data_IF_660150494913
#
_entry.id   IF_660150494913
#
_cell.length_a   1.000
_cell.length_b   1.000
_cell.length_c   1.000
_cell.angle_alpha   90.00
_cell.angle_beta   90.00
_cell.angle_gamma   90.00
#
_symmetry.space_group_name_H-M   'P 1'
#
loop_
_entity.id
_entity.type
_entity.pdbx_description
1 polymer ?
#
# COMPACT_ATOMS: atom_id res chain seq x y z
N UNK A 1 -13.80 8.65 16.11
CA UNK A 1 -12.94 7.08 16.53
C UNK A 1 -11.04 7.74 16.85
N UNK A 2 -10.58 6.82 17.43
CA UNK A 2 -9.41 7.59 17.81
C UNK A 2 -8.32 6.39 17.97
N UNK A 3 -7.81 5.90 19.08
CA UNK A 3 -6.45 4.80 19.66
C UNK A 3 -7.66 3.61 20.15
N UNK A 4 -7.22 2.40 19.69
CA UNK A 4 -7.92 1.45 20.90
C UNK A 4 -7.85 1.62 22.40
N UNK A 5 -8.44 1.06 23.37
CA UNK A 5 -8.62 1.36 24.80
C UNK A 5 -7.45 0.72 25.37
N UNK A 6 -7.20 1.36 26.16
CA UNK A 6 -5.90 0.74 27.20
C UNK A 6 -6.07 -0.53 27.38
N UNK A 7 -6.92 -1.24 27.72
CA UNK A 7 -7.57 -2.77 27.44
C UNK A 7 -6.92 -3.43 26.58
N UNK A 8 -7.22 -2.74 25.31
CA UNK A 8 -6.17 -3.59 24.21
C UNK A 8 -4.53 -3.69 24.79
N UNK A 9 -4.39 -2.01 24.78
CA UNK A 9 -2.73 -2.39 24.26
C UNK A 9 -2.55 -3.28 26.02
N UNK A 10 -2.88 -3.25 26.40
CA UNK A 10 -2.00 -3.63 28.33
C UNK A 10 -2.61 -5.70 27.74
N UNK A 11 -4.06 -5.76 27.04
CA UNK A 11 -3.75 -7.24 26.80
C UNK A 11 -2.75 -7.84 25.58
N UNK A 12 -2.32 -7.14 24.84
CA UNK A 12 -1.53 -6.97 24.07
C UNK A 12 -0.06 -7.42 24.46
N UNK A 13 0.46 -6.25 25.51
CA UNK A 13 1.68 -5.98 26.20
C UNK A 13 1.18 -5.63 27.68
N UNK A 14 1.77 -5.45 28.45
CA UNK A 14 1.05 -5.16 30.35
C UNK A 14 2.16 -3.48 29.83
N UNK A 15 3.33 -3.17 29.06
CA UNK A 15 4.04 -2.36 29.48
C UNK A 15 3.37 -1.44 27.79
N UNK A 16 2.60 -2.14 27.27
CA UNK A 16 1.78 -0.96 26.15
C UNK A 16 0.30 0.11 27.00
N UNK A 17 0.35 -0.41 28.13
CA UNK A 17 -1.06 0.23 28.53
C UNK A 17 -1.21 1.94 28.74
N UNK A 18 -0.28 2.11 28.49
CA UNK A 18 -0.19 3.95 28.41
C UNK A 18 0.70 4.33 27.00
N UNK A 19 0.53 3.59 26.33
CA UNK A 19 1.53 4.04 25.12
C UNK A 19 0.76 5.31 24.14
N UNK A 20 -0.39 4.89 24.14
CA UNK A 20 -0.83 6.71 23.73
C UNK A 20 -0.45 7.53 24.20
N UNK A 21 -0.23 7.89 25.23
CA UNK A 21 -0.32 9.13 26.11
C UNK A 21 1.63 9.20 26.29
N UNK A 22 2.05 8.19 26.22
CA UNK A 22 3.57 8.37 26.25
C UNK A 22 4.31 8.26 24.99
N UNK A 23 3.68 8.20 23.81
CA UNK A 23 4.67 8.12 22.73
C UNK A 23 3.46 8.27 21.57
N UNK A 24 2.43 8.32 21.43
CA UNK A 24 1.22 8.86 20.42
C UNK A 24 1.06 10.66 20.89
N UNK A 25 0.20 11.00 19.44
CA UNK A 25 -0.32 12.13 19.80
C UNK A 25 -1.61 11.88 20.11
N UNK A 26 -1.93 12.97 21.36
CA UNK A 26 -3.18 12.55 21.66
C UNK A 26 -4.44 13.08 21.19
N UNK A 27 -4.16 13.97 20.43
CA UNK A 27 -4.77 14.75 19.67
C UNK A 27 -4.97 14.64 18.40
N UNK A 28 -6.14 14.02 17.79
CA UNK A 28 -6.22 13.78 16.17
C UNK A 28 -6.79 15.15 14.92
N UNK A 29 -6.85 15.07 14.61
CA UNK A 29 -7.18 16.32 13.48
C UNK A 29 -7.65 15.44 12.75
N UNK A 30 -8.89 15.86 11.55
CA UNK A 30 -9.24 15.71 10.37
C UNK A 30 -8.13 15.84 9.28
N UNK A 31 -8.71 15.16 8.29
CA UNK A 31 -7.81 15.89 7.08
C UNK A 31 -7.78 16.90 6.38
N UNK A 32 -6.90 17.56 5.75
CA UNK A 32 -6.85 18.91 5.56
C UNK A 32 -7.39 19.88 6.30
N UNK A 33 -7.32 19.77 7.90
CA UNK A 33 -6.96 20.94 8.72
C UNK A 33 -5.68 21.55 8.74
N UNK A 34 -5.92 22.71 8.34
CA UNK A 34 -4.35 23.27 8.43
C UNK A 34 -3.42 23.35 9.76
N UNK A 35 -2.51 22.52 9.75
CA UNK A 35 -1.22 21.87 10.75
C UNK A 35 -0.87 23.19 11.18
N UNK A 36 -0.42 24.13 10.48
CA UNK A 36 0.62 25.45 10.82
C UNK A 36 0.57 25.95 9.24
N UNK A 37 1.97 26.54 9.45
CA UNK A 37 3.18 27.74 8.60
C UNK A 37 4.21 27.12 8.17
N UNK A 38 4.81 27.72 6.87
CA UNK A 38 5.83 27.18 6.88
C UNK A 38 7.00 27.72 7.34
N UNK A 39 7.73 27.12 8.26
CA UNK A 39 9.01 28.04 9.12
C UNK A 39 9.87 29.04 7.87
N UNK A 40 10.56 29.85 8.37
CA UNK A 40 11.36 30.55 7.65
C UNK A 40 12.45 29.42 7.09
N UNK A 41 12.79 28.95 7.64
CA UNK A 41 14.21 27.73 7.32
C UNK A 41 13.67 26.92 5.67
N UNK A 42 12.24 26.54 6.47
CA UNK A 42 11.69 25.98 4.95
C UNK A 42 11.55 26.29 3.78
N UNK A 43 11.37 27.05 3.82
CA UNK A 43 10.73 28.49 2.66
C UNK A 43 11.47 28.79 2.10
N UNK A 44 13.29 29.21 2.77
CA UNK A 44 14.30 29.09 2.13
C UNK A 44 14.85 27.96 1.68
N UNK A 45 14.50 26.81 2.27
CA UNK A 45 15.14 25.24 1.44
C UNK A 45 14.26 25.30 0.10
N UNK A 46 12.61 25.52 0.00
CA UNK A 46 11.75 25.46 -0.93
C UNK A 46 11.71 26.30 -1.52
N UNK A 47 12.30 27.54 -1.91
CA UNK A 47 11.52 28.82 -2.36
C UNK A 47 10.28 29.18 -2.44
N UNK A 48 9.35 28.92 -1.47
CA UNK A 48 8.40 28.41 -0.25
C UNK A 48 8.39 30.09 0.22
N UNK A 49 7.03 30.76 0.42
CA UNK A 49 6.92 31.85 1.56
C UNK A 49 6.91 31.34 2.82
N UNK A 50 7.46 31.66 3.76
CA UNK A 50 6.86 31.71 4.96
C UNK A 50 5.52 31.97 5.62
N UNK A 51 4.84 31.32 6.33
CA UNK A 51 3.80 30.96 6.52
C UNK A 51 2.81 30.32 5.77
N UNK A 52 3.04 29.65 4.15
CA UNK A 52 2.45 28.87 3.38
C UNK A 52 1.78 27.68 4.56
N UNK A 53 0.94 27.59 4.41
CA UNK A 53 -0.24 26.70 4.90
C UNK A 53 0.51 25.21 4.18
N UNK A 54 0.43 24.52 5.84
CA UNK A 54 0.74 22.87 5.90
C UNK A 54 -0.78 22.61 6.63
N UNK A 55 -1.10 21.67 5.50
CA UNK A 55 -2.07 20.68 5.86
C UNK A 55 -1.88 19.60 6.90
N UNK A 56 -2.69 18.94 7.60
CA UNK A 56 -3.02 17.80 8.17
C UNK A 56 -2.50 16.58 7.53
N UNK A 57 -1.49 15.64 7.15
CA UNK A 57 -1.08 14.80 6.19
C UNK A 57 -1.79 13.43 6.53
N UNK A 58 -1.87 12.61 5.42
CA UNK A 58 -1.91 11.19 5.48
C UNK A 58 -1.30 10.34 4.87
N UNK A 59 -1.44 8.64 5.05
CA UNK A 59 -0.59 7.69 4.96
C UNK A 59 -0.47 7.67 3.26
N UNK A 60 0.77 7.76 2.54
CA UNK A 60 1.27 8.00 1.31
C UNK A 60 0.27 7.04 0.19
N UNK A 61 -0.27 5.85 0.55
CA UNK A 61 -0.87 5.56 -0.28
C UNK A 61 -2.04 5.95 -0.27
N UNK A 62 -3.07 6.67 0.54
CA UNK A 62 -4.03 7.03 1.11
C UNK A 62 -4.26 8.36 0.40
N UNK A 63 -3.22 9.23 0.05
CA UNK A 63 -3.37 10.62 -0.50
C UNK A 63 -3.26 10.46 -2.22
N UNK A 64 -2.26 9.13 -2.25
CA UNK A 64 -2.45 8.95 -3.65
C UNK A 64 -3.96 8.78 -4.69
N UNK A 65 -4.84 8.64 -3.80
CA UNK A 65 -6.54 8.44 -4.40
C UNK A 65 -6.82 9.68 -4.86
N UNK A 66 -6.82 11.05 -3.90
CA UNK A 66 -7.37 12.02 -4.63
C UNK A 66 -6.38 12.51 -5.48
N UNK A 67 -4.94 12.19 -5.97
CA UNK A 67 -3.56 12.68 -6.55
C UNK A 67 -4.01 12.16 -7.85
N UNK A 68 -4.47 11.04 -7.98
CA UNK A 68 -5.26 10.38 -9.58
C UNK A 68 -6.61 10.97 -9.85
N UNK A 69 -7.14 12.29 -8.78
CA UNK A 69 -8.70 12.64 -9.38
C UNK A 69 -9.71 11.40 -8.95
N UNK A 70 -9.51 10.80 -7.61
CA UNK A 70 -10.42 9.65 -7.40
C UNK A 70 -11.11 10.19 -5.98
N UNK A 71 -12.17 10.66 -6.25
CA UNK A 71 -13.01 11.60 -5.09
C UNK A 71 -14.48 11.27 -5.02
N UNK A 72 -15.00 10.34 -5.76
CA UNK A 72 -15.92 9.80 -5.53
C UNK A 72 -16.10 7.93 -5.36
N UNK A 73 -17.11 7.25 -4.65
CA UNK A 73 -17.09 5.65 -4.62
C UNK A 73 -17.12 5.28 -6.70
N UNK A 74 -16.54 3.69 -6.51
CA UNK A 74 -16.97 3.50 -8.02
C UNK A 74 -15.72 3.29 -8.97
N UNK A 75 -14.67 3.77 -7.77
CA UNK A 75 -13.36 3.72 -8.60
C UNK A 75 -12.15 3.18 -7.70
N UNK A 76 -11.44 1.95 -8.06
CA UNK A 76 -10.42 1.46 -6.98
C UNK A 76 -8.84 2.34 -7.70
N UNK A 77 -8.33 2.32 -6.39
CA UNK A 77 -6.75 2.68 -6.82
C UNK A 77 -5.83 1.49 -6.51
N UNK A 78 -5.02 1.13 -6.98
CA UNK A 78 -4.16 -0.08 -7.18
C UNK A 78 -2.83 0.69 -7.07
N UNK A 79 -1.79 0.64 -6.07
CA UNK A 79 -0.25 1.27 -5.62
C UNK A 79 0.27 0.36 -6.13
N UNK A 80 0.82 -0.37 -6.91
CA UNK A 80 1.83 -1.65 -7.66
C UNK A 80 2.97 -0.89 -7.33
N UNK A 81 3.69 -1.68 -5.44
CA UNK A 81 5.33 -1.31 -5.98
C UNK A 81 5.80 -3.02 -5.02
N UNK A 82 6.66 -2.91 -4.45
CA UNK A 82 6.90 -3.88 -3.50
C UNK A 82 5.88 -5.22 -2.99
N UNK A 83 5.08 -4.17 -2.59
CA UNK A 83 3.95 -4.97 -2.35
C UNK A 83 2.39 -4.22 -2.77
N UNK A 84 1.18 -4.43 -2.84
CA UNK A 84 0.32 -3.71 -3.18
C UNK A 84 -0.98 -3.04 -2.13
N UNK A 85 -1.35 -2.37 -2.44
CA UNK A 85 -2.41 -1.53 -1.63
C UNK A 85 -3.71 -1.19 -2.41
N UNK A 86 -4.52 -1.87 -2.66
CA UNK A 86 -5.53 -1.67 -3.48
C UNK A 86 -6.46 -0.89 -2.46
N UNK A 87 -7.07 0.50 -2.86
CA UNK A 87 -7.99 1.66 -2.51
C UNK A 87 -9.13 2.01 -2.86
N UNK A 88 -10.12 1.49 -2.19
CA UNK A 88 -11.51 2.10 -2.86
C UNK A 88 -12.18 2.82 -1.82
N UNK A 89 -13.48 3.38 -2.35
CA UNK A 89 -14.31 4.79 -1.76
C UNK A 89 -15.33 4.19 -1.40
N UNK A 90 -16.20 4.21 -0.08
CA UNK A 90 -17.65 3.73 0.06
C UNK A 90 -18.01 5.10 0.87
N UNK A 91 -19.42 5.03 0.82
CA UNK A 91 -20.68 5.72 1.53
C UNK A 91 -20.85 5.33 2.85
N UNK A 92 -20.73 4.11 2.82
CA UNK A 92 -20.97 3.26 4.32
C UNK A 92 -19.99 2.64 4.77
N UNK A 93 -19.85 1.74 6.15
CA UNK A 93 -19.41 0.81 6.37
C UNK A 93 -19.96 -0.50 6.66
N UNK A 94 -18.74 -1.13 5.73
CA UNK A 94 -18.75 -3.00 5.46
C UNK A 94 -17.78 -3.66 5.82
N UNK A 95 -17.96 -4.40 6.62
CA UNK A 95 -17.03 -5.16 7.28
C UNK A 95 -17.33 -6.10 6.11
N UNK A 96 -15.42 -6.38 5.64
CA UNK A 96 -15.44 -7.38 4.06
C UNK A 96 -14.50 -8.54 4.68
N UNK A 97 -14.87 -9.86 4.81
CA UNK A 97 -13.64 -10.20 5.47
C UNK A 97 -12.54 -10.95 4.47
N UNK A 98 -11.58 -10.52 5.15
CA UNK A 98 -10.41 -10.99 4.07
C UNK A 98 -9.95 -9.95 3.75
N UNK A 99 -10.32 -8.65 4.06
CA UNK A 99 -10.15 -7.45 3.64
C UNK A 99 -9.41 -6.93 4.73
N UNK A 100 -7.90 -5.96 4.56
CA UNK A 100 -7.25 -5.08 5.94
C UNK A 100 -8.18 -4.34 6.85
N UNK A 101 -9.12 -3.93 6.00
CA UNK A 101 -9.98 -2.88 6.49
C UNK A 101 -10.62 -1.96 6.46
N UNK A 102 -11.62 -1.21 6.97
CA UNK A 102 -12.44 -0.20 6.81
C UNK A 102 -12.23 1.20 7.38
N UNK A 103 -12.49 2.28 6.93
CA UNK A 103 -12.01 3.20 7.99
C UNK A 103 -13.08 4.32 7.24
N UNK A 104 -13.71 5.40 8.29
CA UNK A 104 -14.59 6.19 8.30
C UNK A 104 -13.70 7.57 7.92
N UNK A 105 -13.60 8.46 7.14
CA UNK A 105 -12.17 9.81 6.55
C UNK A 105 -10.70 9.38 6.57
N UNK A 106 -11.27 7.88 6.52
CA UNK A 106 -9.03 7.14 6.33
C UNK A 106 -8.96 7.77 4.86
N UNK A 107 -9.48 8.10 3.90
CA UNK A 107 -8.60 9.01 2.66
C UNK A 107 -9.41 10.19 2.40
N UNK A 108 -10.57 10.44 2.67
CA UNK A 108 -11.02 11.46 2.18
C UNK A 108 -12.64 11.60 3.65
N UNK A 109 -12.74 12.78 3.61
CA UNK A 109 -13.64 13.34 4.68
C UNK A 109 -14.58 13.12 4.18
N UNK A 110 -15.88 12.53 4.66
CA UNK A 110 -17.26 11.99 4.24
C UNK A 110 -17.23 10.63 3.93
N UNK A 111 -16.04 10.04 3.43
CA UNK A 111 -16.11 8.45 2.88
C UNK A 111 -15.61 7.69 3.74
N UNK A 112 -15.94 6.44 3.88
CA UNK A 112 -15.05 5.20 4.00
C UNK A 112 -13.74 5.07 2.88
N UNK A 113 -12.69 4.69 4.04
CA UNK A 113 -11.78 4.23 2.80
C UNK A 113 -11.62 2.59 3.55
N UNK A 114 -11.67 1.95 2.10
CA UNK A 114 -11.58 0.26 2.09
C UNK A 114 -10.27 0.25 1.72
N UNK A 115 -9.23 -0.97 2.12
CA UNK A 115 -7.79 -1.13 1.86
C UNK A 115 -7.40 -2.58 1.82
N UNK A 116 -7.49 -3.53 0.73
CA UNK A 116 -7.31 -4.54 0.36
C UNK A 116 -5.37 -4.91 0.39
N UNK A 117 -4.95 -5.81 0.08
CA UNK A 117 -3.65 -5.69 -0.50
C UNK A 117 -2.92 -7.29 -0.72
N UNK A 118 -1.86 -7.01 -1.25
CA UNK A 118 -0.91 -8.19 -1.52
C UNK A 118 0.57 -8.11 -0.65
N UNK A 119 0.91 -8.57 -0.01
CA UNK A 119 2.25 -8.77 0.51
C UNK A 119 3.79 -8.62 -0.25
N UNK A 120 3.18 -9.43 -1.63
CA UNK A 120 4.62 -9.71 -2.20
C UNK A 120 3.61 -9.06 -3.83
N UNK A 121 4.66 -8.38 -4.56
CA UNK A 121 4.09 -7.99 -6.06
C UNK A 121 5.70 -7.82 -6.86
N UNK A 122 5.88 -6.61 -6.40
CA UNK A 122 7.41 -6.34 -7.43
C UNK A 122 8.61 -7.12 -6.39
N UNK A 123 8.51 -7.54 -5.40
CA UNK A 123 9.59 -8.47 -4.72
C UNK A 123 9.33 -10.04 -5.75
N UNK A 124 8.59 -10.63 -5.76
CA UNK A 124 8.57 -11.88 -6.00
C UNK A 124 9.00 -11.84 -7.94
N UNK A 125 8.80 -10.95 -8.19
CA UNK A 125 9.27 -10.52 -10.04
C UNK A 125 10.80 -10.40 -10.13
N UNK A 126 11.49 -9.65 -8.98
CA UNK A 126 12.51 -9.81 -8.74
C UNK A 126 13.34 -10.88 -8.52
N UNK A 127 12.81 -11.21 -7.46
CA UNK A 127 12.79 -12.69 -6.79
C UNK A 127 13.03 -14.03 -8.20
N UNK A 128 11.82 -13.75 -8.90
CA UNK A 128 12.09 -15.01 -10.02
C UNK A 128 13.28 -14.39 -10.90
N UNK A 129 13.15 -13.13 -11.71
CA UNK A 129 14.62 -13.26 -11.80
C UNK A 129 15.96 -13.29 -11.59
N UNK A 130 16.53 -13.25 -10.14
CA UNK A 130 17.29 -13.18 -9.59
C UNK A 130 17.48 -15.09 -9.64
N UNK A 131 16.83 -15.64 -8.79
CA UNK A 131 16.79 -16.81 -8.65
C UNK A 131 15.94 -18.30 -9.62
N UNK A 132 15.23 -17.61 -10.15
CA UNK A 132 14.64 -18.56 -11.45
C UNK A 132 15.32 -18.89 -12.78
N UNK A 133 15.82 -17.60 -13.02
CA UNK A 133 16.21 -17.17 -14.59
C UNK A 133 17.07 -17.85 -14.87
N UNK A 134 17.14 -18.91 -15.95
CA UNK A 134 18.45 -19.26 -16.42
C UNK A 134 19.58 -18.02 -17.06
N UNK A 135 20.69 -18.91 -16.36
CA UNK A 135 21.70 -17.76 -16.99
C UNK A 135 21.52 -17.37 -18.47
N UNK A 136 21.27 -18.08 -19.42
CA UNK A 136 21.43 -17.55 -20.63
C UNK A 136 20.50 -17.23 -21.46
N UNK A 137 19.45 -16.45 -20.54
CA UNK A 137 18.34 -15.72 -20.93
C UNK A 137 18.54 -14.27 -21.50
N UNK A 138 19.77 -14.12 -19.93
CA UNK A 138 20.22 -12.81 -19.83
C UNK A 138 21.23 -12.60 -20.96
N UNK A 139 21.57 -13.12 -21.64
CA UNK A 139 22.79 -13.34 -22.90
C UNK A 139 21.84 -13.37 -24.37
N UNK A 140 20.58 -13.56 -24.21
CA UNK A 140 19.67 -13.27 -25.30
C UNK A 140 19.78 -12.11 -25.92
N UNK A 141 19.61 -11.86 -27.49
CA UNK A 141 19.45 -10.23 -27.79
C UNK A 141 18.03 -9.89 -27.22
N UNK A 142 18.22 -8.89 -27.00
CA UNK A 142 16.65 -8.17 -26.43
C UNK A 142 17.24 -7.49 -25.01
N UNK A 143 17.36 -8.38 -23.93
CA UNK A 143 17.55 -8.03 -22.99
C UNK A 143 18.54 -6.90 -22.99
N UNK A 144 19.11 -6.67 -23.14
CA UNK A 144 20.53 -5.72 -23.01
C UNK A 144 19.64 -4.36 -23.59
N UNK A 145 18.79 -4.23 -24.26
CA UNK A 145 18.18 -2.84 -25.08
C UNK A 145 17.06 -2.75 -24.56
N UNK A 146 16.22 -3.74 -24.23
CA UNK A 146 14.96 -2.87 -23.30
C UNK A 146 15.07 -3.50 -21.34
N UNK A 147 15.93 -4.33 -20.83
CA UNK A 147 15.87 -4.33 -20.05
C UNK A 147 15.41 -6.11 -19.64
N UNK A 148 15.63 -6.67 -18.54
CA UNK A 148 15.48 -8.00 -18.70
C UNK A 148 13.31 -8.15 -17.96
N UNK A 149 12.99 -7.16 -17.47
CA UNK A 149 11.70 -7.52 -16.65
C UNK A 149 10.64 -7.26 -17.72
N UNK A 150 10.99 -5.70 -18.67
CA UNK A 150 10.41 -5.36 -19.85
C UNK A 150 10.25 -7.03 -21.09
N UNK A 151 11.54 -7.17 -21.28
CA UNK A 151 11.63 -8.54 -21.82
C UNK A 151 11.11 -9.50 -21.82
N UNK A 152 10.88 -10.00 -20.27
CA UNK A 152 9.75 -10.91 -20.15
C UNK A 152 9.08 -11.16 -20.10
N UNK A 153 8.38 -10.16 -19.64
CA UNK A 153 6.66 -9.28 -20.69
C UNK A 153 6.69 -9.37 -21.85
N UNK A 154 7.52 -8.57 -22.19
CA UNK A 154 7.12 -9.13 -23.64
C UNK A 154 6.86 -10.37 -24.25
N UNK A 155 7.43 -11.38 -23.78
CA UNK A 155 7.77 -13.09 -24.12
C UNK A 155 6.36 -13.03 -23.49
N UNK A 156 5.61 -12.88 -22.39
CA UNK A 156 4.68 -13.81 -21.67
C UNK A 156 3.77 -12.79 -22.33
N UNK A 157 3.45 -11.78 -23.15
CA UNK A 157 2.58 -11.24 -23.54
C UNK A 157 1.94 -11.80 -24.89
N UNK A 158 2.78 -12.66 -25.15
CA UNK A 158 2.88 -13.42 -26.59
C UNK A 158 1.67 -14.94 -26.20
N UNK A 159 1.37 -14.93 -25.04
CA UNK A 159 0.90 -16.08 -24.27
C UNK A 159 -0.87 -16.13 -23.77
N UNK A 160 -1.76 -16.46 -24.19
CA UNK A 160 -3.15 -16.25 -24.18
C UNK A 160 -2.87 -16.58 -22.63
N UNK A 161 -4.08 -15.98 -21.53
CA UNK A 161 -4.17 -16.17 -20.12
C UNK A 161 -4.19 -17.76 -19.68
N UNK A 162 -3.64 -18.32 -19.09
CA UNK A 162 -3.64 -20.01 -18.73
C UNK A 162 -3.04 -20.78 -19.80
N UNK A 163 -2.13 -20.07 -20.95
CA UNK A 163 -1.80 -20.90 -21.96
C UNK A 163 -0.53 -22.13 -21.29
N UNK A 164 0.07 -21.20 -20.56
CA UNK A 164 1.18 -22.05 -20.31
C UNK A 164 0.79 -23.37 -19.22
N UNK A 165 -0.35 -23.78 -18.81
CA UNK A 165 -1.19 -24.28 -17.42
C UNK A 165 -0.21 -24.25 -16.64
N UNK A 166 0.89 -23.54 -16.22
CA UNK A 166 1.66 -22.63 -14.81
C UNK A 166 0.22 -22.09 -14.03
N UNK A 167 -0.11 -22.70 -12.89
CA UNK A 167 -0.68 -21.89 -11.54
C UNK A 167 0.03 -21.49 -10.87
N UNK A 168 0.20 -20.67 -10.09
CA UNK A 168 0.58 -19.54 -8.93
C UNK A 168 0.22 -19.38 -8.05
N UNK A 169 0.09 -19.41 -6.86
CA UNK A 169 0.05 -18.66 -5.41
C UNK A 169 0.81 -17.96 -5.04
N UNK A 170 0.34 -16.84 -5.24
CA UNK A 170 1.35 -15.50 -5.01
C UNK A 170 1.53 -15.27 -3.74
N UNK A 171 1.92 -16.18 -2.90
CA UNK A 171 1.83 -15.80 -1.40
C UNK A 171 3.57 -15.76 -0.89
N UNK A 172 4.23 -15.59 -1.60
CA UNK A 172 5.55 -15.35 -1.21
C UNK A 172 6.16 -14.45 -0.13
N UNK A 173 5.11 -14.11 0.46
CA UNK A 173 5.59 -13.21 2.02
C UNK A 173 3.96 -13.48 2.62
N UNK A 174 3.41 -14.23 2.69
CA UNK A 174 2.29 -14.51 3.22
C UNK A 174 0.59 -13.50 2.50
N UNK A 175 0.27 -14.42 2.99
CA UNK A 175 -1.56 -13.26 2.12
C UNK A 175 -1.98 -12.75 3.38
N UNK A 176 -1.75 -11.49 2.52
CA UNK A 176 -2.78 -10.18 3.40
C UNK A 176 -3.87 -10.69 3.54
N UNK A 177 -4.31 -10.32 1.58
CA UNK A 177 -6.01 -10.47 1.63
C UNK A 177 -5.96 -12.00 0.86
N UNK A 178 -6.66 -12.43 1.20
CA UNK A 178 -7.82 -13.02 1.69
C UNK A 178 -7.92 -13.41 2.69
N UNK A 179 -6.52 -14.31 3.21
CA UNK A 179 -6.51 -14.98 4.35
C UNK A 179 -6.20 -14.33 6.07
N UNK A 180 -5.36 -13.30 5.60
CA UNK A 180 -4.71 -12.76 6.26
C UNK A 180 -4.08 -13.33 7.28
N UNK A 181 -2.70 -14.51 6.49
CA UNK A 181 -1.71 -15.43 7.12
C UNK A 181 -0.56 -15.11 6.69
N UNK A 182 0.08 -14.85 7.39
CA UNK A 182 1.62 -14.36 7.55
C UNK A 182 2.71 -15.73 7.07
N UNK A 183 1.83 -16.86 7.32
CA UNK A 183 3.22 -18.06 7.67
C UNK A 183 2.84 -19.00 6.40
N UNK A 184 1.71 -18.32 5.39
CA UNK A 184 1.36 -18.87 3.98
C UNK A 184 2.64 -18.41 3.07
N UNK A 185 2.91 -19.45 2.27
CA UNK A 185 3.73 -19.53 1.28
C UNK A 185 3.86 -19.21 -0.32
N UNK A 186 4.05 -18.94 -1.44
CA UNK A 186 3.99 -18.68 -2.37
C UNK A 186 4.66 -20.35 -3.11
N UNK A 187 3.15 -20.63 -3.75
CA UNK A 187 3.80 -21.90 -5.03
C UNK A 187 3.52 -21.99 -6.62
N UNK A 188 3.96 -22.53 -7.21
CA UNK A 188 4.25 -22.56 -8.62
C UNK A 188 3.66 -23.92 -8.61
N UNK A 189 3.32 -24.52 -9.70
CA UNK A 189 2.05 -25.87 -10.24
C UNK A 189 2.46 -25.84 -11.71
#
# INVERSE_FOLDING_TARGET
DGYPSKDFFKALDPRLENVVEEKLAVTLYPLSTKAGGLTEEMAQKTGLLPGTAVAVGNVDAHVSVPAVGITEPGKMLMIIGTSTCDILLGTEEKLVPGMCGVVEDGVLPGLYGYEAGQSCVGDHFEWMVEQCLRPYVSKEPGPADMGIHAYLTKKASALKPGESGLLALDWWNGNRSVLVDVDLTGMML
#
